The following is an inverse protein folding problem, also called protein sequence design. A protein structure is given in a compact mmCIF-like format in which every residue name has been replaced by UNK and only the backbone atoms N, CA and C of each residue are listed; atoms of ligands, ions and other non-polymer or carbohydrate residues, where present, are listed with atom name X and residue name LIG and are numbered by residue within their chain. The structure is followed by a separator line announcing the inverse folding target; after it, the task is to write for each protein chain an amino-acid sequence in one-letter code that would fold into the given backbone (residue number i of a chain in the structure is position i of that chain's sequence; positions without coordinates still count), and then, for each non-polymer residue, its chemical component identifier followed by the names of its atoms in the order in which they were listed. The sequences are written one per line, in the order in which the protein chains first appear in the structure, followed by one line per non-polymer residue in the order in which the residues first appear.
data_IF_020163909291
#
_entry.id   IF_020163909291
#
_cell.length_a   1.000
_cell.length_b   1.000
_cell.length_c   1.000
_cell.angle_alpha   90.00
_cell.angle_beta   90.00
_cell.angle_gamma   90.00
#
_symmetry.space_group_name_H-M   'P 1'
#
loop_
_entity.id
_entity.type
_entity.pdbx_description
1 polymer ?
#
# COMPACT_ATOMS: atom_id res chain seq x y z
N UNK A 1 -7.36 -6.17 -7.35
CA UNK A 1 -8.64 -5.59 -8.10
C UNK A 1 -9.66 -4.64 -6.83
N UNK A 2 -10.46 -3.94 -6.92
CA UNK A 2 -11.34 -3.32 -6.43
C UNK A 2 -12.37 -3.16 -7.10
N UNK A 3 -13.38 -4.20 -7.16
CA UNK A 3 -14.89 -3.54 -8.37
C UNK A 3 -15.75 -3.23 -7.20
N UNK A 4 -16.41 -2.46 -7.34
CA UNK A 4 -17.48 -1.32 -6.54
C UNK A 4 -19.08 -1.19 -7.42
N UNK A 5 -19.45 -1.78 -6.82
CA UNK A 5 -21.05 -1.53 -7.29
C UNK A 5 -22.41 -0.78 -6.25
N UNK A 6 -22.72 -0.10 -6.36
CA UNK A 6 -23.59 0.28 -5.68
C UNK A 6 -25.35 -0.31 -5.86
N UNK A 7 -26.20 -0.30 -5.14
CA UNK A 7 -27.38 -0.65 -5.74
C UNK A 7 -28.32 0.47 -5.99
N UNK A 8 -28.50 -0.38 -7.42
CA UNK A 8 -29.74 1.24 -8.25
C UNK A 8 -28.27 1.11 -9.38
N UNK A 9 -26.97 0.76 -9.40
CA UNK A 9 -26.43 1.06 -10.45
C UNK A 9 -26.39 -0.26 -11.50
N UNK A 10 -26.98 0.61 -12.92
CA UNK A 10 -26.56 -0.53 -14.14
C UNK A 10 -25.06 -0.79 -14.54
N UNK A 11 -24.09 -2.15 -13.38
CA UNK A 11 -23.16 -2.77 -13.75
C UNK A 11 -23.60 -3.72 -14.77
N UNK A 12 -22.92 -3.51 -16.26
CA UNK A 12 -23.02 -4.38 -17.20
C UNK A 12 -21.90 -5.84 -16.72
N UNK A 13 -22.95 -6.66 -16.18
CA UNK A 13 -22.66 -8.17 -16.08
C UNK A 13 -21.49 -8.78 -16.95
N UNK A 14 -21.94 -8.55 -17.97
CA UNK A 14 -21.00 -9.34 -18.95
C UNK A 14 -19.53 -9.06 -19.15
N UNK A 15 -19.13 -7.53 -19.07
CA UNK A 15 -18.00 -6.91 -18.94
C UNK A 15 -17.55 -7.11 -17.32
N UNK A 16 -18.03 -7.47 -16.53
CA UNK A 16 -17.87 -7.51 -15.30
C UNK A 16 -17.13 -9.32 -15.47
N UNK A 17 -17.81 -10.48 -15.74
CA UNK A 17 -17.55 -11.77 -16.27
C UNK A 17 -16.09 -11.34 -16.99
N UNK A 18 -15.90 -11.02 -17.66
CA UNK A 18 -14.89 -11.09 -18.52
C UNK A 18 -13.35 -10.47 -17.84
N UNK A 19 -13.84 -9.16 -17.14
CA UNK A 19 -12.87 -8.77 -16.07
C UNK A 19 -11.89 -9.93 -14.86
N UNK A 20 -12.63 -10.21 -14.39
CA UNK A 20 -12.90 -11.63 -13.21
C UNK A 20 -12.20 -12.66 -14.03
N UNK A 21 -12.64 -13.16 -15.18
CA UNK A 21 -11.67 -13.88 -15.93
C UNK A 21 -10.01 -13.63 -16.06
N UNK A 22 -9.96 -12.41 -16.50
CA UNK A 22 -8.70 -11.65 -17.00
C UNK A 22 -7.74 -11.80 -15.31
N UNK A 23 -8.52 -11.47 -14.71
CA UNK A 23 -8.09 -11.29 -13.21
C UNK A 23 -7.72 -12.95 -12.82
N UNK A 24 -8.10 -14.03 -12.66
CA UNK A 24 -8.04 -15.30 -13.00
C UNK A 24 -6.69 -15.84 -13.49
N UNK A 25 -6.87 -15.20 -14.76
CA UNK A 25 -5.77 -15.66 -15.53
C UNK A 25 -4.72 -15.10 -15.08
N UNK A 26 -4.34 -14.02 -14.64
CA UNK A 26 -3.48 -13.20 -14.53
C UNK A 26 -3.32 -13.02 -12.67
N UNK A 27 -3.68 -14.04 -11.83
CA UNK A 27 -3.44 -14.38 -10.55
C UNK A 27 -3.67 -13.03 -9.52
N UNK A 28 -4.71 -12.00 -10.30
CA UNK A 28 -4.85 -11.15 -9.48
C UNK A 28 -6.40 -10.93 -8.92
N UNK A 29 -5.83 -11.40 -6.99
CA UNK A 29 -7.15 -11.24 -6.53
C UNK A 29 -8.32 -10.37 -6.80
N UNK A 30 -9.46 -10.66 -6.54
CA UNK A 30 -10.18 -9.68 -6.66
C UNK A 30 -11.65 -9.36 -5.60
N UNK A 31 -11.63 -7.88 -5.03
CA UNK A 31 -12.49 -7.88 -4.00
C UNK A 31 -13.93 -7.18 -4.77
N UNK A 32 -14.90 -7.79 -4.63
CA UNK A 32 -15.87 -7.45 -5.04
C UNK A 32 -17.27 -6.65 -4.08
N UNK A 33 -17.25 -5.63 -4.31
CA UNK A 33 -17.33 -5.02 -3.53
C UNK A 33 -19.46 -4.01 -3.17
N UNK A 34 -19.95 -4.49 -3.03
CA UNK A 34 -21.01 -3.60 -3.08
C UNK A 34 -21.46 -2.36 -1.79
N UNK A 35 -21.11 -1.13 -2.56
CA UNK A 35 -21.14 0.29 -1.60
C UNK A 35 -22.58 0.33 -1.46
N UNK A 36 -23.02 1.02 -0.14
CA UNK A 36 -24.13 1.89 0.15
C UNK A 36 -24.91 0.80 0.62
N UNK A 37 -24.20 0.21 1.63
CA UNK A 37 -24.74 -1.35 2.04
C UNK A 37 -26.48 -0.99 2.66
N UNK A 38 -26.69 -0.26 3.26
CA UNK A 38 -27.90 0.33 3.75
C UNK A 38 -29.03 0.83 2.81
N UNK A 39 -28.70 1.63 1.21
CA UNK A 39 -29.62 2.06 0.64
C UNK A 39 -29.93 1.35 -0.67
N UNK A 40 -31.26 1.19 -0.93
CA UNK A 40 -32.05 0.97 -1.62
C UNK A 40 -32.45 -0.74 -1.19
N UNK A 41 -33.90 -1.42 -1.93
CA UNK A 41 -33.87 -2.99 -1.36
C UNK A 41 -33.84 -3.96 -2.33
N UNK A 42 -32.58 -3.56 -3.11
CA UNK A 42 -31.68 -4.68 -4.12
C UNK A 42 -30.40 -4.95 -3.68
N UNK A 43 -29.80 -4.57 -2.54
CA UNK A 43 -28.39 -4.70 -2.23
C UNK A 43 -28.04 -6.10 -2.43
N UNK A 44 -29.20 -7.40 -1.71
CA UNK A 44 -28.85 -8.82 -1.61
C UNK A 44 -28.70 -8.97 -3.26
N UNK A 45 -29.57 -8.49 -3.83
CA UNK A 45 -29.79 -9.07 -5.21
C UNK A 45 -27.84 -8.33 -6.00
N UNK A 46 -27.36 -7.30 -5.86
CA UNK A 46 -26.02 -7.28 -6.06
C UNK A 46 -25.38 -8.03 -5.53
N UNK A 47 -24.98 -8.08 -4.33
CA UNK A 47 -24.32 -8.93 -3.57
C UNK A 47 -24.27 -10.67 -4.53
N UNK A 48 -25.69 -11.23 -4.75
CA UNK A 48 -25.88 -11.99 -5.36
C UNK A 48 -25.91 -12.22 -6.46
N UNK A 49 -25.55 -11.43 -7.34
CA UNK A 49 -24.99 -11.36 -8.92
C UNK A 49 -23.51 -11.43 -8.82
N UNK A 50 -22.60 -10.56 -8.29
CA UNK A 50 -21.54 -10.76 -7.45
C UNK A 50 -21.27 -12.21 -7.58
N UNK A 51 -21.45 -12.64 -6.88
CA UNK A 51 -21.57 -14.61 -6.40
C UNK A 51 -21.69 -15.27 -7.50
N UNK A 52 -22.74 -15.15 -7.93
CA UNK A 52 -23.52 -15.89 -9.46
C UNK A 52 -21.99 -15.72 -10.48
N UNK A 53 -21.10 -13.98 -10.74
CA UNK A 53 -20.41 -14.39 -11.34
C UNK A 53 -19.29 -14.79 -10.91
N UNK A 54 -18.69 -14.89 -9.57
CA UNK A 54 -17.10 -15.75 -9.31
C UNK A 54 -17.72 -17.23 -9.22
N UNK A 55 -18.65 -17.50 -9.09
CA UNK A 55 -19.47 -18.94 -9.12
C UNK A 55 -18.83 -19.58 -10.65
N UNK A 56 -19.30 -18.46 -11.48
CA UNK A 56 -19.31 -18.93 -12.90
C UNK A 56 -17.72 -19.44 -13.41
N UNK A 57 -17.21 -18.12 -13.09
CA UNK A 57 -15.16 -17.97 -13.10
C UNK A 57 -14.51 -19.02 -12.55
N UNK A 58 -15.22 -18.92 -11.04
CA UNK A 58 -14.48 -20.41 -10.11
C UNK A 58 -15.10 -21.90 -9.57
N UNK A 59 -15.61 -22.29 -10.81
CA UNK A 59 -16.95 -23.44 -10.35
C UNK A 59 -16.36 -24.23 -9.29
N UNK A 60 -15.37 -24.56 -8.71
CA UNK A 60 -14.35 -25.52 -8.04
C UNK A 60 -14.37 -25.20 -6.49
N UNK A 61 -14.25 -23.45 -6.51
CA UNK A 61 -14.23 -22.66 -4.75
C UNK A 61 -15.33 -23.15 -4.11
N UNK A 62 -15.62 -23.71 -3.15
CA UNK A 62 -16.38 -23.67 -1.89
C UNK A 62 -16.45 -22.18 -1.68
N UNK A 63 -17.34 -21.44 -1.43
CA UNK A 63 -17.34 -20.29 -0.89
C UNK A 63 -17.37 -20.25 0.60
N UNK A 64 -17.07 -19.49 1.34
CA UNK A 64 -16.94 -19.34 3.27
C UNK A 64 -17.45 -17.96 3.67
N UNK A 65 -18.36 -17.93 4.93
CA UNK A 65 -18.96 -16.72 5.02
C UNK A 65 -18.56 -16.66 6.38
N UNK A 66 -17.75 -15.14 6.56
CA UNK A 66 -16.75 -14.60 7.85
C UNK A 66 -17.08 -13.29 7.96
N UNK A 67 -17.77 -12.99 9.21
CA UNK A 67 -18.03 -11.31 9.84
C UNK A 67 -18.28 -10.36 8.03
N UNK A 68 -20.10 -11.11 7.76
CA UNK A 68 -20.38 -10.68 6.67
C UNK A 68 -19.27 -10.53 5.25
N UNK A 69 -18.51 -11.37 5.23
CA UNK A 69 -17.67 -11.42 3.67
C UNK A 69 -18.02 -13.00 3.30
N UNK A 70 -17.66 -13.02 2.15
CA UNK A 70 -18.23 -14.13 1.58
C UNK A 70 -16.68 -14.18 0.49
N UNK A 71 -16.15 -15.57 1.33
CA UNK A 71 -14.72 -15.66 0.57
C UNK A 71 -14.69 -16.41 -0.42
N UNK A 72 -14.10 -16.70 -1.12
CA UNK A 72 -13.41 -17.55 -2.39
C UNK A 72 -12.35 -17.95 -2.80
N UNK A 73 -11.94 -18.60 -1.04
CA UNK A 73 -10.09 -18.52 -0.69
C UNK A 73 -8.72 -17.44 -1.06
N UNK A 74 -8.09 -17.83 -1.87
CA UNK A 74 -7.34 -16.65 -2.12
C UNK A 74 -7.46 -16.02 -3.34
N UNK A 75 -8.71 -15.86 -4.26
CA UNK A 75 -9.02 -15.79 -5.44
C UNK A 75 -9.40 -14.37 -5.24
N UNK A 76 -10.42 -14.46 -4.28
CA UNK A 76 -11.48 -13.44 -4.27
C UNK A 76 -12.34 -13.51 -2.82
N UNK A 77 -13.17 -12.13 -2.92
CA UNK A 77 -14.20 -12.11 -2.13
C UNK A 77 -15.47 -10.98 -2.11
N UNK A 78 -16.54 -11.01 -1.57
CA UNK A 78 -17.77 -10.21 -2.06
C UNK A 78 -17.88 -9.71 -0.61
N UNK A 79 -17.85 -8.52 -0.58
CA UNK A 79 -18.53 -7.89 0.89
C UNK A 79 -19.68 -6.58 0.64
N UNK A 80 -20.52 -6.22 1.46
CA UNK A 80 -20.75 -4.80 1.31
C UNK A 80 -20.41 -4.20 2.34
N UNK A 81 -20.21 -2.68 1.98
CA UNK A 81 -19.78 -1.57 2.60
C UNK A 81 -20.87 0.00 2.58
N UNK A 82 -20.30 0.22 3.70
CA UNK A 82 -20.76 1.73 4.14
C UNK A 82 -19.53 2.80 4.02
N UNK A 83 -19.56 3.73 3.52
CA UNK A 83 -18.41 3.91 2.99
C UNK A 83 -18.24 6.07 4.38
N UNK A 84 -19.52 6.04 4.34
CA UNK A 84 -20.28 7.22 4.63
C UNK A 84 -21.82 6.66 5.72
N UNK A 85 -22.25 7.68 7.18
CA UNK A 85 -23.43 7.79 7.38
C UNK A 85 -24.32 7.70 6.11
N UNK A 86 -25.10 6.34 6.33
CA UNK A 86 -26.32 6.22 5.59
C UNK A 86 -27.46 7.12 6.47
N UNK A 87 -28.85 8.26 5.71
CA UNK A 87 -29.40 8.94 6.80
C UNK A 87 -30.26 8.72 5.26
N UNK A 88 -31.18 8.67 5.99
CA UNK A 88 -32.69 8.66 5.60
C UNK A 88 -33.97 8.73 6.10
N UNK A 89 -33.92 10.58 5.79
CA UNK A 89 -35.22 11.31 6.96
C UNK A 89 -36.46 10.74 7.03
N UNK A 90 -36.97 10.46 5.66
CA UNK A 90 -38.18 10.04 5.21
C UNK A 90 -38.50 8.71 6.44
N UNK A 91 -37.83 8.37 6.63
CA UNK A 91 -37.91 7.10 7.36
C UNK A 91 -37.02 6.84 9.14
N UNK A 92 -36.58 7.84 9.24
CA UNK A 92 -35.85 8.37 10.63
C UNK A 92 -34.98 7.47 10.43
N UNK A 93 -34.23 7.00 9.28
CA UNK A 93 -32.94 5.82 9.85
C UNK A 93 -31.57 6.54 9.60
N UNK A 94 -31.31 6.51 10.64
CA UNK A 94 -29.51 6.80 10.56
C UNK A 94 -28.73 5.22 10.86
N UNK A 95 -27.71 5.02 9.80
CA UNK A 95 -26.60 4.02 10.02
C UNK A 95 -25.02 4.21 9.72
N UNK A 96 -24.46 3.84 10.72
CA UNK A 96 -23.06 4.08 11.18
C UNK A 96 -22.33 3.87 9.78
N UNK A 97 -20.88 4.35 9.83
CA UNK A 97 -20.12 3.72 8.77
C UNK A 97 -19.78 2.62 9.21
N UNK A 98 -19.63 1.14 7.94
CA UNK A 98 -19.60 -0.04 8.34
C UNK A 98 -19.12 -0.58 7.25
N UNK A 99 -18.09 -1.90 7.69
CA UNK A 99 -17.84 -3.09 6.68
C UNK A 99 -16.68 -2.44 5.98
N UNK A 100 -16.21 -1.11 6.31
CA UNK A 100 -14.52 -1.05 5.61
C UNK A 100 -13.65 -2.07 6.56
N UNK A 101 -13.59 -1.59 7.35
CA UNK A 101 -12.42 -2.23 8.31
C UNK A 101 -12.10 -3.74 8.01
N UNK A 102 -13.55 -4.62 8.47
CA UNK A 102 -13.94 -5.80 7.24
C UNK A 102 -13.32 -5.83 6.35
N UNK A 103 -13.59 -5.39 5.20
CA UNK A 103 -12.62 -5.49 3.80
C UNK A 103 -11.41 -5.53 3.60
N UNK A 104 -11.09 -4.13 4.41
CA UNK A 104 -9.28 -3.79 4.68
C UNK A 104 -8.70 -5.44 4.90
N UNK A 105 -8.92 -5.71 6.53
CA UNK A 105 -8.94 -7.12 7.06
C UNK A 105 -8.77 -7.98 5.92
N UNK A 106 -10.14 -8.87 5.38
CA UNK A 106 -10.61 -9.51 4.64
C UNK A 106 -9.59 -9.61 3.46
N UNK A 107 -9.28 -8.34 2.86
CA UNK A 107 -8.44 -8.48 1.87
C UNK A 107 -6.92 -8.92 2.16
N UNK A 108 -6.45 -8.61 3.43
CA UNK A 108 -5.33 -8.70 3.74
C UNK A 108 -5.12 -10.40 4.02
N UNK A 109 -6.25 -10.64 4.65
CA UNK A 109 -6.40 -12.56 4.93
C UNK A 109 -5.97 -13.17 4.08
N UNK A 110 -6.89 -12.64 2.29
CA UNK A 110 -6.94 -13.69 1.19
C UNK A 110 -5.35 -13.38 0.46
N UNK A 111 -4.69 -12.40 1.10
CA UNK A 111 -3.29 -11.97 0.35
C UNK A 111 -1.57 -13.24 0.75
N UNK A 112 -1.15 -13.42 0.08
CA UNK A 112 0.42 -14.23 0.01
C UNK A 112 1.09 -12.76 1.58
N UNK A 113 2.09 -13.31 1.50
CA UNK A 113 2.75 -12.58 3.03
C UNK A 113 3.11 -11.51 3.03
N UNK A 114 3.74 -11.49 1.49
CA UNK A 114 4.42 -10.67 0.98
C UNK A 114 3.54 -9.18 0.48
N UNK A 115 2.32 -9.68 -0.41
CA UNK A 115 1.10 -8.89 -0.46
C UNK A 115 -0.06 -8.15 0.58
N UNK A 116 0.24 -9.08 1.66
CA UNK A 116 -0.87 -8.67 2.61
C UNK A 116 0.04 -8.04 3.45
N UNK A 117 1.68 -7.81 3.91
CA UNK A 117 2.20 -6.70 4.43
C UNK A 117 2.01 -5.34 3.20
N UNK A 118 2.79 -5.47 2.13
CA UNK A 118 2.38 -4.30 1.23
C UNK A 118 0.79 -3.81 1.41
N UNK A 119 -0.05 -4.42 1.08
CA UNK A 119 -1.50 -3.96 1.40
C UNK A 119 -1.89 -3.14 2.79
N UNK A 120 -1.57 -3.99 3.86
CA UNK A 120 -1.40 -3.24 5.53
C UNK A 120 -0.59 -2.07 5.77
N UNK A 121 0.74 -1.94 4.69
CA UNK A 121 1.55 -1.01 4.56
C UNK A 121 0.39 0.66 3.81
N UNK A 122 -0.51 0.02 2.71
CA UNK A 122 -1.44 1.26 2.10
C UNK A 122 -2.13 1.65 3.00
N UNK A 123 -2.76 0.87 3.73
CA UNK A 123 -3.77 1.31 4.88
C UNK A 123 -3.14 1.62 6.31
N UNK A 124 -1.88 1.56 6.44
CA UNK A 124 -1.31 1.77 7.23
C UNK A 124 -2.09 3.58 8.23
N UNK A 125 -2.20 4.81 7.50
CA UNK A 125 -2.72 5.86 7.56
C UNK A 125 -4.09 6.18 8.72
N UNK A 126 -4.61 4.88 8.20
CA UNK A 126 -6.02 4.49 9.05
C UNK A 126 -5.68 3.91 10.31
N UNK A 127 -5.79 5.03 11.31
CA UNK A 127 -5.51 4.76 12.49
C UNK A 127 -6.94 4.09 13.19
N UNK A 128 -8.15 4.05 13.29
CA UNK A 128 -9.23 3.54 13.49
C UNK A 128 -9.42 2.02 12.72
N UNK A 129 -8.77 1.33 11.81
CA UNK A 129 -8.35 0.50 11.57
C UNK A 129 -7.81 -0.76 12.56
N UNK A 130 -6.34 -0.12 12.43
CA UNK A 130 -5.88 -0.83 13.37
C UNK A 130 -6.20 -0.76 14.88
N UNK A 131 -6.95 -0.10 14.88
CA UNK A 131 -7.27 -0.05 16.93
C UNK A 131 -8.45 -0.90 16.85
N UNK A 132 -9.69 -0.87 15.65
CA UNK A 132 -10.51 -1.83 15.79
C UNK A 132 -9.88 -3.11 15.53
N UNK A 133 -9.22 -3.44 14.45
CA UNK A 133 -8.83 -4.83 14.07
C UNK A 133 -8.24 -5.60 14.86
N UNK A 134 -6.75 -4.78 15.91
CA UNK A 134 -5.92 -5.20 16.95
C UNK A 134 -5.71 -6.98 17.06
N UNK A 135 -7.21 -7.29 17.56
CA UNK A 135 -7.25 -8.66 17.81
C UNK A 135 -7.31 -9.61 16.93
N UNK A 136 -7.95 -9.55 15.53
CA UNK A 136 -7.91 -10.38 14.70
C UNK A 136 -6.37 -10.23 13.94
N UNK A 137 -5.84 -9.08 13.64
CA UNK A 137 -4.61 -8.75 13.41
C UNK A 137 -3.51 -9.68 14.20
N UNK A 138 -3.48 -9.69 15.35
CA UNK A 138 -2.91 -10.58 16.39
C UNK A 138 -2.59 -12.05 16.37
N UNK A 139 -4.17 -12.74 15.79
CA UNK A 139 -4.80 -13.66 15.26
C UNK A 139 -4.16 -13.98 14.20
N UNK A 140 -4.00 -13.21 13.17
CA UNK A 140 -3.81 -13.39 11.75
C UNK A 140 -2.21 -13.56 11.51
N UNK A 141 -1.48 -12.81 11.81
CA UNK A 141 -0.16 -12.76 12.50
C UNK A 141 0.98 -13.58 13.11
N UNK A 142 -0.25 -14.37 13.49
CA UNK A 142 0.52 -15.38 15.36
C UNK A 142 1.29 -14.53 16.14
N UNK A 143 1.05 -12.95 16.21
CA UNK A 143 2.60 -12.26 16.68
C UNK A 143 1.52 -11.62 17.88
N UNK A 144 2.34 -12.36 19.41
CA UNK A 144 1.87 -12.03 20.67
C UNK A 144 1.32 -10.06 20.61
N UNK A 145 0.69 -9.75 21.19
CA UNK A 145 -0.17 -8.49 21.23
C UNK A 145 0.79 -7.49 21.52
N UNK A 146 1.53 -7.81 22.46
CA UNK A 146 3.01 -6.78 22.97
C UNK A 146 3.86 -6.52 22.21
N UNK A 147 4.37 -7.29 20.91
CA UNK A 147 5.25 -7.20 19.93
C UNK A 147 4.36 -6.69 18.39
N UNK A 148 3.10 -6.97 18.37
CA UNK A 148 2.27 -6.11 17.58
C UNK A 148 1.97 -4.65 17.99
N UNK A 149 1.88 -4.14 18.91
CA UNK A 149 1.59 -2.80 19.54
C UNK A 149 2.60 -1.78 19.05
N UNK A 150 4.07 -2.37 19.58
CA UNK A 150 5.37 -2.06 19.11
C UNK A 150 5.09 -1.90 17.50
N UNK A 151 4.92 -2.81 17.02
CA UNK A 151 4.71 -2.70 15.21
C UNK A 151 3.85 -2.11 15.04
N UNK A 152 2.75 -1.51 15.54
CA UNK A 152 1.58 -0.64 14.95
C UNK A 152 2.14 0.99 15.64
N UNK A 153 2.58 1.17 17.14
CA UNK A 153 3.40 2.34 17.10
C UNK A 153 4.41 2.61 15.72
N UNK A 154 5.06 1.73 15.79
CA UNK A 154 6.42 1.66 14.76
C UNK A 154 5.85 1.62 13.42
N UNK A 155 4.82 1.86 12.41
CA UNK A 155 4.19 1.48 11.73
C UNK A 155 4.43 2.83 10.93
N UNK A 156 4.51 4.23 11.17
CA UNK A 156 5.32 5.06 10.15
C UNK A 156 7.02 4.86 10.59
N UNK A 157 7.42 3.50 11.43
CA UNK A 157 8.92 3.37 11.55
C UNK A 157 9.02 1.83 10.99
N UNK A 158 8.02 1.47 10.05
CA UNK A 158 8.36 -0.31 9.89
C UNK A 158 9.40 -0.59 9.59
N UNK A 159 10.21 0.03 8.56
CA UNK A 159 11.30 -0.27 8.00
C UNK A 159 12.58 -0.59 8.97
N UNK A 160 12.15 -0.03 10.57
CA UNK A 160 13.40 0.01 11.66
C UNK A 160 13.14 -1.70 12.19
N UNK A 161 11.65 -2.06 12.54
CA UNK A 161 12.34 -3.27 13.08
C UNK A 161 12.30 -4.76 12.19
N UNK A 162 11.70 -4.44 11.16
CA UNK A 162 11.83 -5.66 10.20
C UNK A 162 13.31 -5.84 9.58
N UNK A 163 14.17 -4.73 9.38
CA UNK A 163 15.54 -4.54 8.70
C UNK A 163 17.00 -4.24 10.12
N UNK A 164 16.49 -4.46 11.39
CA UNK A 164 17.22 -4.54 12.52
C UNK A 164 18.32 -3.15 12.80
N UNK A 165 16.94 -1.80 12.22
CA UNK A 165 17.24 -0.61 12.92
C UNK A 165 16.80 -0.38 15.09
N UNK A 166 17.90 0.01 15.29
CA UNK A 166 17.86 0.58 16.63
C UNK A 166 17.19 2.18 16.68
N UNK A 167 16.28 2.54 17.35
CA UNK A 167 16.18 3.82 17.71
C UNK A 167 16.87 5.00 17.80
N UNK A 168 17.88 4.50 17.98
CA UNK A 168 19.10 5.75 18.16
C UNK A 168 19.42 6.38 16.06
N UNK A 169 19.12 5.44 15.46
CA UNK A 169 19.72 5.51 13.99
C UNK A 169 18.35 6.79 13.56
N UNK A 170 17.12 6.68 14.19
CA UNK A 170 16.23 7.42 13.97
C UNK A 170 16.08 8.44 14.14
N UNK A 171 16.09 9.15 15.26
CA UNK A 171 16.22 10.26 15.85
C UNK A 171 17.36 11.13 15.26
N UNK A 172 18.43 10.33 14.71
CA UNK A 172 19.58 11.43 14.15
C UNK A 172 18.77 12.68 12.82
N UNK A 173 18.14 11.72 11.77
CA UNK A 173 17.55 11.69 10.71
C UNK A 173 16.44 13.12 11.32
N UNK A 174 15.98 12.72 12.04
CA UNK A 174 14.70 13.89 12.60
C UNK A 174 15.20 15.16 13.23
N UNK A 175 16.83 14.74 13.44
CA UNK A 175 17.58 16.11 14.09
C UNK A 175 18.27 17.11 13.72
N UNK A 176 18.52 16.77 12.16
CA UNK A 176 19.01 18.05 11.23
C UNK A 176 18.02 19.12 11.44
N UNK A 177 18.38 20.16 12.67
CA UNK A 177 17.31 21.45 12.64
C UNK A 177 16.83 21.70 11.72
N UNK A 178 15.91 21.58 11.15
CA UNK A 178 15.11 22.33 10.37
C UNK A 178 14.32 23.44 10.98
N UNK A 179 15.27 25.06 10.84
CA UNK A 179 14.69 25.96 11.40
C UNK A 179 13.37 25.96 10.57
N UNK A 180 12.07 25.96 10.85
CA UNK A 180 10.84 26.31 10.79
C UNK A 180 10.86 27.49 9.72
N UNK A 181 11.06 27.05 8.30
CA UNK A 181 10.39 27.64 6.78
C UNK A 181 9.94 26.95 6.56
N UNK A 182 8.56 26.70 6.37
CA UNK A 182 7.11 26.15 5.44
C UNK A 182 7.39 25.95 3.95
N UNK A 183 9.06 25.64 3.86
CA UNK A 183 9.47 25.66 2.40
C UNK A 183 9.65 24.20 2.32
N UNK A 184 8.56 23.44 2.29
CA UNK A 184 8.89 21.73 2.04
C UNK A 184 9.51 21.45 0.72
N UNK A 185 11.21 20.94 0.96
CA UNK A 185 12.08 20.53 0.16
C UNK A 185 11.56 19.90 -0.93
N UNK A 186 11.62 19.90 -2.19
CA UNK A 186 11.07 18.46 -3.35
C UNK A 186 12.59 18.40 -3.93
N UNK A 187 12.47 17.42 -4.24
CA UNK A 187 13.41 16.44 -5.38
C UNK A 187 12.58 16.08 -5.94
N UNK A 188 12.99 16.19 -7.66
CA UNK A 188 12.74 15.18 -8.11
C UNK A 188 13.57 13.76 -8.94
N UNK A 189 13.10 12.64 -8.88
CA UNK A 189 13.75 11.39 -9.06
C UNK A 189 13.69 10.81 -10.26
N UNK A 190 14.83 10.30 -10.89
CA UNK A 190 14.41 9.58 -12.44
C UNK A 190 15.29 8.54 -12.59
N UNK A 191 15.07 7.24 -12.50
CA UNK A 191 15.83 5.96 -12.98
C UNK A 191 16.39 6.42 -14.51
N UNK A 192 18.04 5.95 -14.60
CA UNK A 192 18.12 6.45 -16.07
C UNK A 192 18.63 5.35 -16.46
N UNK A 193 19.25 4.41 -15.65
CA UNK A 193 19.77 3.04 -15.93
C UNK A 193 19.52 1.69 -15.46
N UNK A 194 18.83 0.61 -15.78
CA UNK A 194 18.63 -0.44 -14.97
C UNK A 194 19.19 -1.58 -15.91
N UNK A 195 20.28 -1.98 -16.22
CA UNK A 195 20.90 -2.82 -16.94
C UNK A 195 20.96 -4.63 -16.08
N UNK A 196 20.01 -5.51 -16.76
CA UNK A 196 19.39 -6.60 -16.62
C UNK A 196 21.00 -7.70 -16.19
N UNK A 197 22.04 -7.15 -17.06
CA UNK A 197 23.48 -7.74 -16.97
C UNK A 197 24.29 -7.44 -15.67
N UNK A 198 23.79 -6.20 -14.98
CA UNK A 198 24.81 -5.96 -13.69
C UNK A 198 23.71 -5.16 -12.86
N UNK A 199 24.27 -5.54 -11.51
CA UNK A 199 23.69 -5.29 -10.33
C UNK A 199 23.67 -3.72 -10.20
N UNK A 200 24.23 -3.04 -10.72
CA UNK A 200 23.87 -1.71 -10.77
C UNK A 200 22.86 -1.11 -11.27
N UNK A 201 22.63 0.04 -10.93
CA UNK A 201 20.90 0.45 -11.06
C UNK A 201 21.88 2.34 -11.02
N UNK A 202 21.56 2.94 -12.06
CA UNK A 202 21.85 4.73 -11.56
C UNK A 202 20.17 5.16 -11.29
N UNK A 203 20.38 6.16 -10.06
CA UNK A 203 19.19 6.86 -10.18
C UNK A 203 19.83 8.42 -10.41
N UNK A 204 19.17 9.46 -11.03
CA UNK A 204 19.47 10.44 -11.11
C UNK A 204 18.10 11.48 -10.25
N UNK A 205 19.18 12.34 -9.14
CA UNK A 205 18.06 13.54 -8.47
C UNK A 205 18.09 14.66 -9.34
N UNK A 206 16.86 15.30 -9.62
CA UNK A 206 17.23 16.75 -10.39
C UNK A 206 16.64 17.75 -9.24
N UNK A 207 17.66 18.96 -8.71
CA UNK A 207 17.58 18.98 -7.64
C UNK A 207 17.60 20.53 -8.03
N UNK A 208 16.96 21.47 -7.18
CA UNK A 208 16.42 22.77 -7.21
C UNK A 208 17.25 23.81 -6.43
N UNK A 209 17.95 23.53 -6.19
CA UNK A 209 19.15 24.25 -5.30
C UNK A 209 20.26 23.87 -5.17
N UNK A 210 22.00 24.46 -4.66
CA UNK A 210 23.14 23.53 -4.19
C UNK A 210 23.02 23.43 -2.85
N UNK A 211 21.90 23.51 -2.07
CA UNK A 211 21.93 23.60 -0.77
C UNK A 211 21.26 22.75 -0.47
N UNK A 212 20.46 22.44 -1.35
CA UNK A 212 19.61 20.81 -1.04
C UNK A 212 20.34 19.83 -1.29
N UNK A 213 21.06 19.73 -2.86
CA UNK A 213 22.26 19.12 -3.34
C UNK A 213 23.49 18.27 -2.19
N UNK A 214 23.75 19.43 -1.65
CA UNK A 214 24.98 19.29 -1.06
C UNK A 214 24.05 18.10 0.76
N UNK A 215 22.73 18.83 1.28
CA UNK A 215 22.12 17.94 2.07
C UNK A 215 21.52 16.54 1.39
N UNK A 216 21.14 16.38 0.58
CA UNK A 216 21.16 15.12 -0.17
C UNK A 216 22.35 14.23 -0.21
N UNK A 217 23.27 15.05 -1.20
CA UNK A 217 24.68 14.39 -1.06
C UNK A 217 25.21 13.64 0.28
N UNK A 218 24.98 14.36 1.51
CA UNK A 218 25.46 13.99 3.20
C UNK A 218 24.54 12.67 3.30
N UNK A 219 23.15 12.87 3.29
CA UNK A 219 21.41 11.95 3.21
C UNK A 219 22.83 10.92 2.83
N UNK A 220 22.31 10.75 1.27
CA UNK A 220 23.22 9.32 0.55
C UNK A 220 24.62 8.84 1.07
N UNK A 221 25.24 9.87 1.21
CA UNK A 221 26.74 8.98 1.77
C UNK A 221 26.68 8.39 3.04
N UNK A 222 25.48 8.67 4.01
CA UNK A 222 25.49 7.97 5.34
C UNK A 222 24.42 6.88 4.76
N UNK A 223 23.69 6.80 4.14
CA UNK A 223 22.73 5.67 3.51
C UNK A 223 23.59 4.65 3.09
N UNK A 224 24.66 5.20 2.16
CA UNK A 224 25.66 4.75 1.67
C UNK A 224 26.78 3.77 2.39
N UNK A 225 27.30 4.45 3.38
CA UNK A 225 27.74 4.00 4.78
C UNK A 225 27.33 2.99 5.26
N UNK A 226 25.74 3.11 5.22
CA UNK A 226 25.17 2.18 6.07
C UNK A 226 24.52 0.16 5.68
N UNK A 227 24.00 0.74 4.02
CA UNK A 227 24.15 -0.65 3.18
C UNK A 227 24.19 -0.52 1.73
N UNK A 228 24.07 0.53 1.21
CA UNK A 228 23.93 0.99 -0.09
C UNK A 228 25.78 0.84 -0.56
N UNK A 229 25.84 0.02 -1.79
CA UNK A 229 27.00 0.00 -1.78
C UNK A 229 26.98 0.87 -3.29
N UNK A 230 27.01 2.02 -2.78
CA UNK A 230 27.05 3.28 -3.52
C UNK A 230 28.48 3.16 -4.04
N UNK A 231 28.46 2.77 -5.35
CA UNK A 231 29.66 2.53 -5.92
C UNK A 231 30.43 4.39 -6.70
N UNK A 232 29.55 4.74 -6.84
CA UNK A 232 29.85 6.07 -7.76
C UNK A 232 28.93 7.67 -7.06
N UNK A 233 29.03 8.23 -7.07
CA UNK A 233 27.80 9.41 -7.22
C UNK A 233 28.73 10.57 -8.12
N UNK A 234 28.17 11.56 -9.01
CA UNK A 234 28.89 12.04 -9.96
C UNK A 234 27.64 13.38 -10.29
N UNK A 235 27.90 14.98 -10.09
CA UNK A 235 27.36 15.73 -9.98
C UNK A 235 27.37 16.06 -11.47
N UNK A 236 26.51 16.15 -11.98
CA UNK A 236 26.48 16.34 -13.67
C UNK A 236 26.67 18.22 -13.80
N UNK A 237 25.48 18.95 -13.24
CA UNK A 237 25.63 20.02 -13.01
C UNK A 237 25.19 20.60 -11.39
N UNK A 238 25.20 21.48 -11.28
CA UNK A 238 24.35 22.14 -10.07
C UNK A 238 23.09 21.82 -9.45
N UNK A 239 22.33 21.25 -10.42
CA UNK A 239 21.05 20.74 -10.15
C UNK A 239 20.83 19.34 -10.44
N UNK A 240 22.15 18.11 -10.33
CA UNK A 240 21.75 17.17 -10.81
C UNK A 240 22.46 16.51 -10.17
N UNK A 241 22.29 15.46 -9.72
CA UNK A 241 23.10 13.98 -8.77
C UNK A 241 22.76 12.75 -9.48
N UNK A 242 23.52 12.34 -9.91
CA UNK A 242 23.54 10.81 -10.47
C UNK A 242 24.03 9.85 -9.68
N UNK A 243 23.29 8.72 -8.56
CA UNK A 243 23.85 7.70 -7.81
C UNK A 243 23.74 6.38 -8.45
N UNK A 244 25.39 5.91 -8.46
CA UNK A 244 25.37 4.74 -8.89
C UNK A 244 25.16 3.43 -7.76
N UNK A 245 24.10 2.69 -7.78
CA UNK A 245 24.00 1.56 -6.68
C UNK A 245 24.19 0.48 -7.17
N UNK A 246 24.88 0.15 -6.16
CA UNK A 246 25.06 -1.80 -6.26
C UNK A 246 23.51 -2.57 -5.61
N UNK A 247 22.64 -3.39 -6.49
CA UNK A 247 21.23 -3.98 -5.51
C UNK A 247 21.37 -5.35 -6.17
N UNK A 248 20.86 -5.85 -5.63
CA UNK A 248 20.75 -7.59 -5.19
C UNK A 248 19.42 -7.58 -6.13
N UNK A 249 19.64 -8.80 -7.25
CA UNK A 249 18.21 -8.78 -7.88
C UNK A 249 16.93 -8.80 -7.16
N UNK A 250 16.96 -9.85 -6.14
CA UNK A 250 15.66 -9.47 -5.18
C UNK A 250 15.38 -8.12 -4.59
N UNK A 251 16.32 -7.70 -4.16
CA UNK A 251 16.15 -6.09 -3.67
C UNK A 251 16.07 -4.99 -4.23
N UNK A 252 16.13 -5.12 -5.72
CA UNK A 252 16.24 -3.83 -6.73
C UNK A 252 14.89 -3.32 -6.83
N UNK A 253 13.89 -3.65 -6.77
CA UNK A 253 12.64 -3.03 -6.75
C UNK A 253 12.23 -2.38 -5.60
N UNK A 254 12.25 -2.79 -4.30
CA UNK A 254 11.97 -2.55 -3.02
C UNK A 254 12.98 -1.00 -2.57
N UNK A 255 14.21 -1.62 -2.97
CA UNK A 255 15.58 -0.76 -2.78
C UNK A 255 15.23 0.49 -3.51
N UNK A 256 14.85 0.93 -4.44
CA UNK A 256 14.57 2.10 -5.46
C UNK A 256 12.98 2.51 -4.73
N UNK A 257 12.22 1.96 -4.47
CA UNK A 257 11.25 2.08 -3.82
C UNK A 257 11.25 2.75 -2.40
N UNK A 258 12.24 2.35 -1.76
CA UNK A 258 12.40 2.36 0.01
C UNK A 258 13.67 3.49 -0.11
N UNK A 259 14.42 3.79 -1.38
CA UNK A 259 14.88 5.16 -1.64
C UNK A 259 14.22 6.24 -1.71
N UNK A 260 13.25 5.74 -2.63
CA UNK A 260 12.02 6.76 -2.93
C UNK A 260 11.39 7.40 -1.26
N UNK A 261 11.30 6.14 -0.19
CA UNK A 261 10.42 6.86 0.67
C UNK A 261 11.52 7.17 1.89
N UNK A 262 12.51 6.72 2.12
CA UNK A 262 13.25 8.11 2.37
C UNK A 262 13.51 9.17 2.60
N UNK A 263 13.57 9.68 1.12
CA UNK A 263 13.66 10.74 0.44
C UNK A 263 12.02 11.81 0.57
N UNK A 264 11.32 10.72 0.59
CA UNK A 264 9.60 10.85 0.51
C UNK A 264 9.83 11.71 2.12
N UNK A 265 10.01 11.22 2.94
CA UNK A 265 9.77 12.16 4.43
C UNK A 265 10.54 13.30 4.47
N UNK A 266 11.02 13.67 3.43
CA UNK A 266 11.02 15.40 2.33
C UNK A 266 9.98 15.65 1.07
N UNK A 267 9.24 14.83 1.34
CA UNK A 267 8.24 14.93 0.17
C UNK A 267 8.53 14.93 -1.22
N UNK A 268 8.79 13.91 -2.04
CA UNK A 268 9.39 14.04 -3.39
C UNK A 268 8.14 13.31 -4.60
N UNK A 269 8.40 13.94 -5.39
CA UNK A 269 7.66 12.98 -6.65
C UNK A 269 8.52 12.07 -7.65
N UNK A 270 8.76 10.80 -7.08
CA UNK A 270 9.11 10.16 -8.10
C UNK A 270 8.46 9.15 -9.41
N UNK A 271 9.65 9.87 -10.37
CA UNK A 271 8.62 9.12 -11.79
C UNK A 271 9.47 8.32 -12.65
N UNK A 272 8.97 6.86 -12.39
CA UNK A 272 9.78 5.97 -12.96
C UNK A 272 8.99 5.95 -14.71
N UNK A 273 10.27 6.13 -15.08
CA UNK A 273 10.41 6.25 -16.92
C UNK A 273 10.85 4.58 -17.12
N UNK A 274 10.01 3.84 -18.04
CA UNK A 274 10.35 2.81 -18.31
C UNK A 274 11.03 2.87 -19.84
#
# INVERSE_FOLDING_TARGET
MIYCASPGSFALLNRLVWIINECHKKNIFCALVCTNMWSGRNRQIVVDELCRVLNNVHPQIKSTKEDGIIYYDNVALVTMVNSIEYIDEDFNVNKPQSGIDELIFGIGKCLQRDFMFAWLRTVSHNESFWKNMLSKLNILFQIPSDKFNNFYQHAGNFLGYLFGFNDDDYRYITNTNTKNTDESIFFDAEMIEMSEDSPKSKLKFIIKSAELGAQLSEVLAKLGAARLNVVESETTNEQEIIITAKFNNTERIMAVHDLCQIINHGQVNCTIVD
#
